data_IF_191433723742
#
_entry.id   IF_191433723742
#
_cell.length_a   1.000
_cell.length_b   1.000
_cell.length_c   1.000
_cell.angle_alpha   90.00
_cell.angle_beta   90.00
_cell.angle_gamma   90.00
#
_symmetry.space_group_name_H-M   'P 1'
#
loop_
_entity.id
_entity.type
_entity.pdbx_description
1 polymer ?
#
# COMPACT_ATOMS: atom_id res chain seq x y z
N UNK A 1 -6.60 -2.87 8.83
CA UNK A 1 -5.93 -2.06 9.70
C UNK A 1 -4.52 -1.55 9.17
N UNK A 2 -3.45 -1.90 9.89
CA UNK A 2 -1.91 -0.87 9.34
C UNK A 2 -1.29 -1.80 9.82
N UNK A 3 -0.61 -2.79 9.00
CA UNK A 3 0.55 -3.63 8.95
C UNK A 3 1.66 -3.62 8.89
N UNK A 4 2.85 -3.84 9.50
CA UNK A 4 4.43 -3.97 8.70
C UNK A 4 4.39 -4.64 7.62
N UNK A 5 5.07 -4.33 6.76
CA UNK A 5 5.89 -5.06 5.60
C UNK A 5 5.83 -6.59 5.88
N UNK A 6 6.74 -6.97 6.81
CA UNK A 6 6.66 -8.52 6.82
C UNK A 6 5.27 -9.40 7.20
N UNK A 7 4.94 -8.52 8.39
CA UNK A 7 3.50 -8.58 8.47
C UNK A 7 2.40 -9.17 7.86
N UNK A 8 2.41 -8.04 6.77
CA UNK A 8 1.24 -8.06 5.78
C UNK A 8 1.66 -9.19 4.54
N UNK A 9 2.96 -9.42 4.57
CA UNK A 9 3.60 -10.77 3.93
C UNK A 9 3.06 -12.12 4.63
N UNK A 10 2.60 -12.14 5.12
CA UNK A 10 2.78 -13.60 6.27
C UNK A 10 4.04 -13.75 6.77
N UNK A 11 5.47 -12.80 6.95
CA UNK A 11 6.84 -13.26 7.17
C UNK A 11 6.87 -12.85 8.59
N UNK A 12 7.89 -13.50 9.05
CA UNK A 12 9.08 -13.32 10.59
C UNK A 12 9.11 -11.60 10.47
N UNK A 13 9.19 -11.24 11.88
CA UNK A 13 9.24 -9.77 11.54
C UNK A 13 11.17 -8.97 11.56
N UNK A 14 12.01 -10.31 11.82
CA UNK A 14 13.30 -9.86 11.05
C UNK A 14 13.12 -9.28 9.41
N UNK A 15 12.10 -10.01 8.43
CA UNK A 15 11.80 -9.82 7.04
C UNK A 15 12.18 -8.33 7.02
N UNK A 16 11.20 -7.23 8.25
CA UNK A 16 11.64 -5.79 7.80
C UNK A 16 13.11 -5.03 7.55
N UNK A 17 13.87 -6.14 8.17
CA UNK A 17 14.86 -5.38 8.22
C UNK A 17 15.82 -6.40 7.32
N UNK A 18 15.76 -7.03 6.28
CA UNK A 18 15.98 -8.16 5.41
C UNK A 18 16.24 -7.80 4.16
N UNK A 19 17.16 -7.71 3.32
CA UNK A 19 17.53 -7.65 1.65
C UNK A 19 16.36 -8.42 0.87
N UNK A 20 15.69 -7.76 0.20
CA UNK A 20 14.70 -8.94 -0.51
C UNK A 20 15.30 -8.71 -1.97
N UNK A 21 16.11 -7.83 -2.71
CA UNK A 21 16.81 -7.44 -3.85
C UNK A 21 17.08 -8.59 -4.64
N UNK A 22 16.87 -9.84 -4.42
CA UNK A 22 17.19 -10.88 -5.22
C UNK A 22 15.60 -11.89 -5.27
N UNK A 23 14.51 -11.14 -4.68
CA UNK A 23 12.99 -11.31 -4.69
C UNK A 23 12.99 -12.98 -3.14
N UNK A 24 14.08 -12.76 -2.44
CA UNK A 24 14.18 -13.86 -1.47
C UNK A 24 14.98 -13.33 -0.60
N UNK A 25 14.66 -13.56 0.99
CA UNK A 25 15.66 -13.39 1.70
C UNK A 25 15.81 -14.81 3.18
N UNK A 26 16.49 -14.87 3.85
CA UNK A 26 16.41 -15.69 5.30
C UNK A 26 16.19 -15.06 5.83
N UNK A 27 15.98 -13.86 6.43
CA UNK A 27 15.55 -12.99 7.05
C UNK A 27 16.41 -12.69 8.44
N UNK A 28 17.54 -13.82 8.47
CA UNK A 28 18.44 -14.14 9.30
C UNK A 28 18.03 -15.00 10.22
N UNK A 29 16.47 -15.90 10.00
CA UNK A 29 16.14 -17.24 10.51
C UNK A 29 17.01 -18.53 10.09
N UNK A 30 17.42 -18.67 8.77
CA UNK A 30 17.63 -19.89 8.56
C UNK A 30 17.08 -20.39 7.16
N UNK A 31 15.58 -19.84 7.44
CA UNK A 31 14.77 -20.35 6.72
C UNK A 31 14.37 -19.19 5.17
N UNK A 32 14.34 -19.32 4.27
CA UNK A 32 14.25 -18.95 3.02
C UNK A 32 12.98 -18.02 2.67
N UNK A 33 12.75 -16.96 2.46
CA UNK A 33 11.04 -16.56 2.08
C UNK A 33 11.28 -15.21 0.81
N UNK A 34 10.41 -15.99 0.32
CA UNK A 34 10.03 -15.27 -1.26
C UNK A 34 8.93 -15.03 -1.54
N UNK A 35 9.13 -13.52 -2.00
CA UNK A 35 8.54 -12.18 -2.64
C UNK A 35 7.22 -13.10 -3.81
N UNK A 36 6.64 -13.80 -3.72
CA UNK A 36 6.03 -13.87 -5.25
C UNK A 36 5.67 -12.76 -6.24
N UNK A 37 5.22 -13.27 -7.35
CA UNK A 37 4.45 -11.88 -8.00
C UNK A 37 3.11 -11.47 -7.45
N UNK A 38 2.22 -12.68 -7.65
CA UNK A 38 0.65 -12.71 -6.88
C UNK A 38 0.99 -12.90 -5.20
N UNK A 39 2.02 -12.38 -4.57
CA UNK A 39 1.72 -12.77 -2.83
C UNK A 39 1.04 -12.96 -2.17
N UNK A 40 -0.23 -13.86 -1.60
CA UNK A 40 -1.10 -13.85 -0.81
C UNK A 40 -0.93 -12.96 0.23
N UNK A 41 -0.17 -13.37 0.79
CA UNK A 41 0.35 -12.63 2.77
C UNK A 41 -1.01 -12.73 3.66
N UNK A 42 -1.41 -11.67 3.80
CA UNK A 42 -2.75 -11.90 4.70
C UNK A 42 -4.18 -12.12 4.20
N UNK A 43 -3.90 -11.72 2.53
CA UNK A 43 -5.24 -11.65 2.07
C UNK A 43 -5.71 -13.18 1.54
N UNK A 44 -7.15 -13.25 1.78
CA UNK A 44 -7.81 -13.98 1.19
C UNK A 44 -7.18 -15.10 0.68
N UNK A 45 -7.59 -16.64 0.60
CA UNK A 45 -7.16 -17.49 -0.54
C UNK A 45 -7.64 -17.43 -1.97
N UNK A 46 -7.07 -17.05 -3.44
CA UNK A 46 -7.60 -16.76 -4.52
C UNK A 46 -7.57 -15.15 -4.61
N UNK A 47 -6.54 -14.73 -3.42
CA UNK A 47 -6.26 -13.10 -3.57
C UNK A 47 -5.03 -12.79 -3.30
N UNK A 48 -4.06 -11.39 -4.03
CA UNK A 48 -2.79 -11.63 -3.48
C UNK A 48 -2.70 -9.96 -2.71
N UNK A 49 -1.78 -9.56 -1.76
CA UNK A 49 -1.47 -8.23 -2.09
C UNK A 49 -0.61 -6.89 -3.07
N UNK A 50 -1.85 -6.19 -3.33
CA UNK A 50 -1.40 -4.95 -4.57
C UNK A 50 0.17 -5.29 -4.74
N UNK A 51 0.17 -5.27 -6.21
CA UNK A 51 2.28 -5.32 -6.52
C UNK A 51 2.13 -3.79 -7.56
N UNK A 52 3.22 -3.36 -8.08
CA UNK A 52 3.25 -2.46 -8.79
C UNK A 52 2.60 -2.85 -10.63
N UNK A 53 2.61 -3.96 -10.47
CA UNK A 53 1.94 -3.88 -12.03
C UNK A 53 0.26 -3.52 -11.96
N UNK A 54 -0.44 -4.60 -10.60
CA UNK A 54 -2.14 -4.17 -10.21
C UNK A 54 -2.59 -2.68 -10.44
N UNK A 55 -1.43 -1.48 -9.92
CA UNK A 55 -1.40 -0.25 -9.11
C UNK A 55 -1.14 0.39 -10.55
N UNK A 56 0.52 -0.08 -11.64
CA UNK A 56 0.26 0.36 -13.01
C UNK A 56 -1.41 -0.01 -13.65
N UNK A 57 -1.64 -1.10 -13.83
CA UNK A 57 -2.68 -1.25 -14.47
C UNK A 57 -3.99 -0.55 -13.73
N UNK A 58 -4.15 -0.33 -12.78
CA UNK A 58 -4.90 0.61 -12.24
C UNK A 58 -5.12 2.01 -12.82
N UNK A 59 -3.89 2.43 -12.66
CA UNK A 59 -3.53 3.99 -12.99
C UNK A 59 -3.79 4.11 -14.90
N UNK A 60 -3.52 3.14 -15.44
CA UNK A 60 -3.74 3.16 -16.82
C UNK A 60 -5.20 2.72 -17.25
N UNK A 61 -5.90 2.36 -16.76
CA UNK A 61 -7.63 2.11 -16.70
C UNK A 61 -7.80 3.16 -16.23
N UNK A 62 -7.83 4.34 -15.08
CA UNK A 62 -7.98 5.65 -14.42
C UNK A 62 -7.70 7.26 -15.75
N UNK A 63 -6.72 6.68 -16.89
CA UNK A 63 -6.18 7.64 -17.32
C UNK A 63 -5.09 8.29 -17.03
N UNK A 64 -4.47 7.75 -16.65
CA UNK A 64 -2.76 8.19 -15.91
C UNK A 64 -2.79 8.65 -14.83
N UNK A 65 -1.60 8.32 -13.72
CA UNK A 65 -1.26 8.42 -12.73
C UNK A 65 -1.62 10.21 -11.94
N UNK A 66 -1.18 10.99 -12.80
CA UNK A 66 -2.02 12.67 -12.61
C UNK A 66 -3.33 12.96 -12.40
N UNK A 67 -3.86 11.44 -12.36
CA UNK A 67 -5.47 11.84 -12.12
C UNK A 67 -5.75 10.44 -11.04
N UNK A 68 -5.54 9.69 -11.43
CA UNK A 68 -5.56 8.46 -10.40
C UNK A 68 -5.82 8.65 -9.33
N UNK A 69 -5.13 9.30 -8.20
CA UNK A 69 -5.20 9.11 -7.12
C UNK A 69 -6.31 10.10 -6.54
N UNK A 70 -6.70 10.82 -7.26
CA UNK A 70 -8.05 11.47 -7.32
C UNK A 70 -9.18 10.49 -7.41
N UNK A 71 -9.18 9.89 -8.52
CA UNK A 71 -10.41 8.66 -8.81
C UNK A 71 -10.25 7.92 -8.10
N UNK A 72 -9.46 7.21 -7.29
CA UNK A 72 -9.02 6.26 -6.33
C UNK A 72 -9.50 6.30 -4.87
N UNK A 73 -9.61 7.29 -4.13
CA UNK A 73 -10.08 8.12 -3.11
C UNK A 73 -11.61 7.85 -2.86
N UNK A 74 -12.31 7.38 -1.57
CA UNK A 74 -13.48 7.83 -1.13
C UNK A 74 -14.11 9.23 -1.54
N UNK A 75 -15.22 9.19 -1.82
CA UNK A 75 -16.04 10.63 -2.39
C UNK A 75 -16.27 11.18 -1.20
N UNK A 76 -16.32 12.77 -1.68
CA UNK A 76 -16.38 13.44 0.06
C UNK A 76 -15.81 13.43 0.86
N UNK A 77 -15.94 14.22 2.00
CA UNK A 77 -15.33 14.66 3.41
C UNK A 77 -15.46 13.92 4.42
N UNK A 78 -16.07 12.86 4.69
CA UNK A 78 -16.43 12.03 5.69
C UNK A 78 -15.37 11.43 6.74
N UNK A 79 -14.54 10.95 5.88
CA UNK A 79 -13.27 10.58 6.06
C UNK A 79 -11.83 11.26 6.03
N UNK A 80 -12.13 12.02 4.72
CA UNK A 80 -10.76 13.36 4.07
C UNK A 80 -11.12 14.25 4.64
N UNK A 81 -9.99 14.72 5.08
CA UNK A 81 -10.04 16.45 5.02
C UNK A 81 -10.30 17.04 3.75
N UNK A 82 -10.91 18.33 4.01
CA UNK A 82 -11.28 19.27 2.75
C UNK A 82 -9.70 19.58 1.96
N UNK A 83 -9.78 19.05 0.31
CA UNK A 83 -10.46 19.64 -0.38
C UNK A 83 -11.25 18.31 -0.57
N UNK A 84 -10.65 17.37 -0.40
CA UNK A 84 -10.20 15.59 -0.97
C UNK A 84 -10.38 16.29 -2.47
N UNK A 85 -9.44 17.01 -3.61
CA UNK A 85 -9.18 16.88 -4.63
C UNK A 85 -9.36 16.01 -5.54
N UNK A 86 -10.52 16.24 -6.08
CA UNK A 86 -10.86 14.91 -7.78
C UNK A 86 -11.14 14.00 -7.19
N UNK A 87 -11.33 13.30 -5.97
CA UNK A 87 -12.20 12.28 -5.44
C UNK A 87 -13.74 11.82 -5.66
N UNK A 88 -13.77 11.12 -6.91
CA UNK A 88 -14.98 10.86 -7.33
C UNK A 88 -15.33 9.13 -7.51
N UNK A 89 -14.34 8.54 -6.79
CA UNK A 89 -13.81 6.89 -6.24
C UNK A 89 -14.84 6.06 -7.54
N UNK A 90 -14.34 6.56 -8.76
CA UNK A 90 -14.66 5.84 -10.32
C UNK A 90 -13.76 4.51 -10.52
N UNK A 91 -12.57 4.37 -9.91
CA UNK A 91 -12.34 2.86 -9.49
C UNK A 91 -12.74 2.11 -8.82
N UNK A 92 -13.45 2.56 -8.03
CA UNK A 92 -14.64 1.35 -6.96
C UNK A 92 -13.14 1.01 -6.14
N UNK A 93 -11.79 1.45 -5.65
CA UNK A 93 -10.88 1.43 -4.64
C UNK A 93 -11.31 1.81 -3.55
N UNK A 94 -12.10 2.62 -3.30
CA UNK A 94 -12.81 3.56 -2.09
C UNK A 94 -11.24 3.66 -1.24
N UNK A 95 -10.33 4.41 -1.51
CA UNK A 95 -9.31 4.73 -1.01
C UNK A 95 -9.59 5.69 0.65
N UNK A 96 -9.37 5.33 1.74
CA UNK A 96 -10.03 5.86 2.68
C UNK A 96 -8.30 6.91 2.99
N UNK A 97 -8.86 7.49 4.15
CA UNK A 97 -7.19 7.95 4.64
C UNK A 97 -6.70 7.59 5.89
N UNK A 98 -5.78 6.73 5.52
CA UNK A 98 -5.46 5.90 7.19
C UNK A 98 -4.48 6.62 7.42
N UNK A 99 -3.73 7.29 7.07
CA UNK A 99 -2.77 7.77 7.25
C UNK A 99 -1.61 6.50 7.49
N UNK A 100 -0.80 6.79 8.38
CA UNK A 100 0.17 5.59 8.81
C UNK A 100 0.48 5.61 10.53
N UNK A 101 1.01 4.58 10.84
CA UNK A 101 2.00 4.28 12.02
C UNK A 101 3.42 4.27 11.89
N UNK A 102 3.90 4.87 12.44
CA UNK A 102 5.62 5.13 12.38
C UNK A 102 5.77 4.29 13.55
N UNK A 103 7.41 3.47 13.44
CA UNK A 103 8.32 2.48 13.93
C UNK A 103 7.86 2.72 15.42
N UNK A 104 7.48 4.03 16.03
CA UNK A 104 7.90 4.22 17.49
C UNK A 104 5.96 4.54 17.92
N UNK A 105 5.07 3.71 17.06
CA UNK A 105 3.93 3.32 17.55
C UNK A 105 2.87 4.39 17.34
N UNK A 106 3.68 6.26 17.01
CA UNK A 106 2.71 7.16 17.07
C UNK A 106 2.21 7.19 15.45
N UNK A 107 0.55 7.60 15.24
CA UNK A 107 -0.09 7.99 13.75
C UNK A 107 0.34 9.29 13.28
N UNK A 108 0.61 9.13 12.52
CA UNK A 108 0.77 10.43 11.18
C UNK A 108 -0.67 10.79 10.09
N UNK A 109 -0.45 11.45 9.28
CA UNK A 109 -1.81 12.06 8.66
C UNK A 109 -2.96 11.39 8.34
N UNK A 110 -3.55 11.23 9.64
CA UNK A 110 -4.58 10.68 9.04
C UNK A 110 -5.76 11.59 9.06
N UNK A 111 -6.45 11.55 7.98
CA UNK A 111 -7.34 11.92 7.32
C UNK A 111 -6.52 13.39 5.91
N UNK A 112 -5.22 12.69 6.13
CA UNK A 112 -4.92 13.31 4.63
C UNK A 112 -4.19 12.91 3.79
N UNK A 113 -3.72 11.28 4.16
CA UNK A 113 -2.93 10.28 3.50
C UNK A 113 -3.66 9.33 3.61
N UNK A 114 -4.33 8.58 2.28
CA UNK A 114 -4.33 7.23 2.82
C UNK A 114 -3.01 6.06 1.52
N UNK A 115 -2.42 5.65 2.98
CA UNK A 115 -0.77 5.18 2.65
C UNK A 115 -1.22 3.43 2.40
N UNK A 116 -0.46 2.87 0.77
CA UNK A 116 -1.15 1.32 0.81
C UNK A 116 0.24 0.73 0.66
N UNK A 117 0.55 -0.36 1.60
CA UNK A 117 1.84 -1.37 1.34
C UNK A 117 1.67 -1.51 -0.23
N UNK A 118 2.47 -2.09 -0.38
CA UNK A 118 2.87 -2.93 -2.07
C UNK A 118 3.17 -4.24 -1.82
N UNK A 119 3.24 -5.47 -2.61
CA UNK A 119 3.43 -6.72 -2.42
C UNK A 119 5.14 -6.31 -3.06
N UNK A 120 6.09 -5.93 -2.40
CA UNK A 120 7.56 -4.98 -4.04
C UNK A 120 8.57 -5.41 -2.52
N UNK A 121 9.74 -5.70 -3.37
CA UNK A 121 10.89 -6.15 -2.99
C UNK A 121 11.42 -4.92 -2.32
N UNK A 122 11.22 -3.73 -3.42
CA UNK A 122 11.37 -2.59 -3.44
C UNK A 122 10.34 -1.93 -2.12
N UNK A 123 10.97 -0.78 -1.33
CA UNK A 123 10.44 -0.06 -0.23
C UNK A 123 9.29 0.99 -0.98
N UNK A 124 8.78 0.49 -1.19
CA UNK A 124 7.10 1.42 -2.38
C UNK A 124 6.25 0.66 -1.56
N UNK A 125 4.93 2.07 -1.83
CA UNK A 125 3.71 1.77 -1.68
C UNK A 125 3.00 2.97 -2.16
N UNK A 126 1.90 2.75 -2.65
CA UNK A 126 0.71 3.46 -2.98
C UNK A 126 0.25 4.64 -1.88
N UNK A 127 0.57 6.67 -2.56
CA UNK A 127 -0.02 7.54 -1.58
C UNK A 127 -0.85 8.00 -2.38
N UNK A 128 -1.86 8.77 -1.26
CA UNK A 128 -2.95 9.14 -1.77
C UNK A 128 -3.52 10.26 -1.33
N UNK A 129 -3.03 11.64 -1.71
CA UNK A 129 -3.06 12.76 -0.93
C UNK A 129 -4.77 13.65 -1.00
N UNK A 130 -4.90 14.33 0.20
CA UNK A 130 -6.18 15.37 0.16
C UNK A 130 -6.25 16.20 -0.59
N UNK A 131 -5.33 16.93 -1.44
CA UNK A 131 -5.22 18.16 -1.82
C UNK A 131 -4.90 17.65 -3.22
N UNK A 132 -4.02 16.16 -3.74
CA UNK A 132 -3.59 16.17 -5.02
C UNK A 132 -4.87 14.79 -5.47
N UNK A 133 -4.49 15.16 -7.05
CA UNK A 133 -5.05 14.01 -7.71
C UNK A 133 -3.90 12.76 -8.29
N UNK A 134 -3.09 13.11 -8.29
CA UNK A 134 -1.68 11.97 -8.60
C UNK A 134 -1.96 11.19 -7.30
N UNK A 135 -1.79 9.65 -7.73
CA UNK A 135 -1.32 8.69 -7.14
C UNK A 135 0.25 8.98 -7.32
N UNK A 136 0.91 8.97 -5.94
CA UNK A 136 2.37 8.73 -5.39
C UNK A 136 2.81 7.91 -5.23
N UNK A 137 4.43 7.13 -5.39
CA UNK A 137 4.87 6.25 -4.68
C UNK A 137 5.67 6.87 -3.39
N UNK A 138 5.28 6.63 -2.26
CA UNK A 138 5.95 6.79 -1.54
C UNK A 138 6.98 5.70 -0.76
N UNK A 139 8.45 6.08 -0.02
CA UNK A 139 9.79 5.08 0.21
C UNK A 139 8.93 4.56 1.96
N UNK A 140 9.09 3.78 2.07
CA UNK A 140 8.56 2.94 3.36
C UNK A 140 9.25 2.16 4.14
N UNK A 141 9.76 2.57 5.34
CA UNK A 141 10.20 1.82 6.39
C UNK A 141 9.55 0.92 6.77
N UNK A 142 9.94 -0.21 6.05
CA UNK A 142 8.85 -1.69 6.76
C UNK A 142 8.35 -1.59 8.11
N UNK A 143 9.02 -1.51 8.96
CA UNK A 143 8.60 -1.31 10.58
C UNK A 143 7.60 -0.38 10.56
N UNK A 144 7.23 0.84 9.95
CA UNK A 144 5.90 1.30 10.01
C UNK A 144 5.06 0.70 9.31
N UNK A 145 3.67 0.87 10.53
CA UNK A 145 1.86 0.13 10.01
C UNK A 145 1.58 1.09 8.73
N UNK A 146 1.02 0.51 8.07
CA UNK A 146 0.73 0.74 6.67
C UNK A 146 -0.66 0.13 6.34
N UNK A 147 -1.99 0.35 5.56
CA UNK A 147 -2.75 -0.43 4.94
C UNK A 147 -2.16 -1.09 3.70
N UNK A 148 -3.41 -2.38 3.19
CA UNK A 148 -2.94 -3.09 2.52
C UNK A 148 -4.12 -3.40 1.43
N UNK A 149 -4.21 -3.95 0.14
CA UNK A 149 -5.22 -3.88 -0.67
C UNK A 149 -4.89 -5.19 -1.09
N UNK A 150 -6.07 -5.91 -1.36
CA UNK A 150 -6.36 -7.31 -1.59
C UNK A 150 -6.43 -7.14 -3.41
N UNK A 151 -6.21 -8.14 -3.86
CA UNK A 151 -6.18 -7.91 -5.43
C UNK A 151 -6.47 -8.90 -5.70
N UNK A 152 -7.75 -9.60 -6.36
CA UNK A 152 -8.12 -10.97 -7.19
C UNK A 152 -7.58 -11.69 -8.20
N UNK A 153 -7.13 -13.22 -7.59
CA UNK A 153 -6.07 -14.03 -8.78
C UNK A 153 -6.87 -14.06 -10.28
#
# INVERSE_FOLDING_TARGET
GLYEWAEAMGFPYECNNADFSSGSSNCGTGTTYTVATEHQGLCPTGWHIANNTDTAALYSYLGGTGIAGGKMKETGTTHWSFPNTGADNSSGFNGLPSGYRNYNGVYFSLQYNGIFLLSTVTDSGLDLVFTGTTANEYGMYRVSGRSIRCVKD
#
